data_IF_044330471781
#
_entry.id   IF_044330471781
#
_cell.length_a   1.000
_cell.length_b   1.000
_cell.length_c   1.000
_cell.angle_alpha   90.00
_cell.angle_beta   90.00
_cell.angle_gamma   90.00
#
_symmetry.space_group_name_H-M   'P 1'
#
loop_
_entity.id
_entity.type
_entity.pdbx_description
1 polymer ?
#
# COMPACT_ATOMS: atom_id res chain seq x y z
N UNK A 1 2.94 -15.93 16.85
CA UNK A 1 2.44 -16.71 18.05
C UNK A 1 2.08 -15.93 19.08
N UNK A 2 1.11 -17.37 19.95
CA UNK A 2 0.52 -17.04 21.54
C UNK A 2 0.86 -16.36 22.31
N UNK A 3 2.20 -15.90 22.02
CA UNK A 3 3.28 -15.40 23.49
C UNK A 3 3.29 -13.72 23.57
N UNK A 4 2.35 -13.03 22.91
CA UNK A 4 1.97 -11.87 23.13
C UNK A 4 2.96 -10.84 24.49
N UNK A 5 2.63 -11.60 25.91
CA UNK A 5 2.78 -10.72 26.78
C UNK A 5 4.08 -11.09 27.13
N UNK A 6 5.19 -12.06 26.73
CA UNK A 6 6.47 -12.53 26.49
C UNK A 6 7.29 -11.76 25.44
N UNK A 7 6.39 -11.35 24.81
CA UNK A 7 6.78 -10.40 23.55
C UNK A 7 6.91 -8.94 23.86
N UNK A 8 6.00 -8.52 24.65
CA UNK A 8 5.80 -7.56 25.42
C UNK A 8 6.92 -6.93 26.18
N UNK A 9 7.45 -8.02 26.93
CA UNK A 9 8.09 -7.85 27.81
C UNK A 9 9.78 -7.79 27.03
N UNK A 10 9.92 -8.77 26.36
CA UNK A 10 11.37 -8.50 25.52
C UNK A 10 11.00 -7.36 25.05
N UNK A 11 10.35 -6.82 24.35
CA UNK A 11 9.91 -5.64 23.72
C UNK A 11 10.63 -4.03 24.78
N UNK A 12 10.19 -4.28 25.43
CA UNK A 12 10.86 -3.14 26.85
C UNK A 12 12.08 -3.16 27.19
N UNK A 13 12.50 -4.32 27.78
CA UNK A 13 13.82 -4.81 27.64
C UNK A 13 15.38 -4.09 26.67
N UNK A 14 14.67 -4.85 25.11
CA UNK A 14 15.13 -4.05 24.09
C UNK A 14 15.15 -2.46 23.85
N UNK A 15 14.03 -2.08 24.13
CA UNK A 15 13.67 -0.77 23.61
C UNK A 15 14.39 0.19 24.83
N UNK A 16 14.73 -0.16 26.27
CA UNK A 16 15.72 0.23 27.24
C UNK A 16 16.68 0.61 26.57
N UNK A 17 17.28 -0.86 26.51
CA UNK A 17 18.78 -0.73 26.03
C UNK A 17 19.41 -0.31 25.04
N UNK A 18 18.28 -0.06 23.41
CA UNK A 18 18.65 0.64 22.57
C UNK A 18 18.34 2.12 22.77
N UNK A 19 17.20 2.55 23.39
CA UNK A 19 17.29 3.97 23.71
C UNK A 19 18.23 4.63 24.67
N UNK A 20 18.99 3.72 25.28
CA UNK A 20 19.89 4.20 26.39
C UNK A 20 21.16 3.88 25.52
N UNK A 21 21.87 3.66 24.65
CA UNK A 21 22.82 3.64 24.10
C UNK A 21 22.63 4.68 22.81
N UNK A 22 21.61 4.93 22.48
CA UNK A 22 20.87 5.92 21.17
C UNK A 22 19.53 6.57 21.00
N UNK A 23 19.58 7.40 22.01
CA UNK A 23 18.00 7.95 22.41
C UNK A 23 17.23 8.02 20.41
N UNK A 24 18.33 8.41 19.58
CA UNK A 24 17.48 8.41 18.23
C UNK A 24 17.13 7.21 17.64
N UNK A 25 17.53 6.06 17.89
CA UNK A 25 17.22 4.68 17.24
C UNK A 25 15.78 4.70 17.63
N UNK A 26 15.27 3.95 16.25
CA UNK A 26 13.64 3.88 16.63
C UNK A 26 13.14 1.99 16.86
N UNK A 27 12.65 1.76 17.57
CA UNK A 27 12.33 0.28 18.32
C UNK A 27 10.51 0.28 17.57
N UNK A 28 10.69 -0.80 16.78
CA UNK A 28 8.77 -1.11 16.22
C UNK A 28 8.78 -2.21 16.96
N UNK A 29 7.44 -2.84 17.00
CA UNK A 29 7.29 -4.31 17.16
C UNK A 29 7.50 -4.82 15.57
N UNK A 30 7.86 -6.06 15.97
CA UNK A 30 8.34 -7.13 14.62
C UNK A 30 7.29 -6.77 13.58
N UNK A 31 7.28 -7.60 12.48
CA UNK A 31 6.55 -6.84 11.17
C UNK A 31 5.32 -8.38 11.64
N UNK A 32 4.26 -7.41 11.95
CA UNK A 32 3.11 -8.55 12.36
C UNK A 32 2.37 -9.00 11.22
N UNK A 33 2.04 -10.30 11.12
CA UNK A 33 1.05 -10.88 10.08
C UNK A 33 -0.14 -10.23 9.73
N UNK A 34 -0.70 -10.12 11.11
CA UNK A 34 -2.13 -9.74 11.55
C UNK A 34 -3.01 -10.53 10.32
N UNK A 35 -2.79 -11.73 10.17
CA UNK A 35 -4.04 -12.33 9.10
C UNK A 35 -3.60 -14.01 9.12
N UNK A 36 -4.49 -15.10 8.03
CA UNK A 36 -4.45 -16.07 8.36
C UNK A 36 -4.15 -16.67 10.03
N UNK A 37 -5.36 -16.65 10.95
CA UNK A 37 -5.40 -16.14 12.27
C UNK A 37 -6.01 -18.08 12.59
N UNK A 38 -5.97 -18.73 13.82
CA UNK A 38 -6.43 -19.36 13.98
C UNK A 38 -7.92 -19.78 14.08
N UNK A 39 -8.75 -21.19 13.77
CA UNK A 39 -9.97 -21.43 13.78
C UNK A 39 -10.82 -21.08 15.06
N UNK A 40 -11.31 -20.31 14.34
CA UNK A 40 -12.35 -20.33 13.44
C UNK A 40 -11.81 -18.91 12.37
N UNK A 41 -10.90 -18.41 12.49
CA UNK A 41 -10.62 -16.88 11.70
C UNK A 41 -9.64 -17.32 10.53
N UNK A 42 -8.92 -18.28 10.49
CA UNK A 42 -8.13 -18.45 9.68
C UNK A 42 -7.48 -20.21 9.56
N UNK A 43 -6.24 -19.98 8.86
CA UNK A 43 -5.56 -21.39 8.77
C UNK A 43 -3.89 -21.77 8.97
N UNK A 44 -3.35 -21.08 9.49
CA UNK A 44 -1.57 -20.80 9.62
C UNK A 44 -1.16 -20.40 11.03
N UNK A 45 -1.91 -20.30 12.09
CA UNK A 45 -1.60 -20.27 13.80
C UNK A 45 -1.35 -18.90 14.05
N UNK A 46 -1.65 -17.58 13.40
CA UNK A 46 -1.70 -16.43 13.71
C UNK A 46 -2.91 -15.93 15.04
N UNK A 47 -2.83 -15.29 15.89
CA UNK A 47 -3.91 -15.44 16.59
C UNK A 47 -4.13 -13.41 16.89
N UNK A 48 -5.38 -12.58 16.94
CA UNK A 48 -5.87 -12.05 16.82
C UNK A 48 -5.79 -10.95 17.90
N UNK A 49 -5.50 -11.51 18.73
CA UNK A 49 -4.70 -10.64 20.17
C UNK A 49 -3.25 -10.45 20.25
N UNK A 50 -2.78 -11.25 19.36
CA UNK A 50 -1.45 -10.18 19.88
C UNK A 50 -1.01 -8.87 20.04
N UNK A 51 -1.08 -8.49 18.95
CA UNK A 51 -1.40 -6.99 18.62
C UNK A 51 -2.07 -6.41 20.55
N UNK A 52 -3.02 -6.55 20.37
CA UNK A 52 -3.47 -6.12 21.27
C UNK A 52 -2.81 -6.62 22.98
N UNK A 53 -2.68 -7.37 23.16
CA UNK A 53 -2.02 -8.28 24.50
C UNK A 53 -0.26 -7.49 24.53
N UNK A 54 0.41 -7.98 23.26
CA UNK A 54 1.95 -6.87 23.25
C UNK A 54 1.28 -5.52 23.90
N UNK A 55 0.74 -4.48 23.24
CA UNK A 55 -0.11 -3.19 23.77
C UNK A 55 -0.06 -3.08 25.26
N UNK A 56 -1.63 -4.06 25.55
CA UNK A 56 -1.63 -3.76 27.14
C UNK A 56 -0.76 -3.91 28.20
N UNK A 57 0.43 -5.04 27.78
CA UNK A 57 1.72 -5.67 28.58
C UNK A 57 2.03 -4.41 28.64
N UNK A 58 2.91 -3.23 27.34
CA UNK A 58 3.80 -2.64 27.29
C UNK A 58 2.77 -1.17 28.17
N UNK A 59 1.80 -1.32 28.15
CA UNK A 59 0.90 0.02 28.98
C UNK A 59 0.99 -0.20 30.30
N UNK A 60 1.40 -1.30 30.68
CA UNK A 60 1.42 -1.61 32.17
C UNK A 60 3.10 -1.48 32.97
N UNK A 61 3.86 -1.21 31.99
CA UNK A 61 4.76 -0.60 31.60
C UNK A 61 5.16 1.03 32.09
N UNK A 62 5.94 1.51 33.03
CA UNK A 62 6.61 2.71 33.62
C UNK A 62 6.26 3.72 31.60
N UNK A 63 5.64 4.67 31.69
CA UNK A 63 5.60 5.56 30.31
C UNK A 63 4.47 5.05 29.73
N UNK A 64 3.75 3.65 29.94
CA UNK A 64 3.13 2.88 28.93
C UNK A 64 3.92 2.60 27.20
N UNK A 65 2.79 2.04 26.40
CA UNK A 65 3.08 1.21 25.40
C UNK A 65 4.56 2.59 24.36
N UNK A 66 4.02 3.81 24.47
CA UNK A 66 4.34 5.05 23.55
C UNK A 66 6.20 5.20 24.04
N UNK A 67 6.90 4.47 25.53
CA UNK A 67 7.62 4.69 26.03
C UNK A 67 8.73 3.40 25.16
N UNK A 68 8.18 2.92 24.75
CA UNK A 68 8.62 1.42 24.27
C UNK A 68 8.68 1.24 22.62
N UNK A 69 7.70 1.95 22.06
CA UNK A 69 7.79 2.04 20.32
C UNK A 69 7.69 2.93 20.04
N UNK A 70 8.37 3.36 18.70
CA UNK A 70 8.35 4.21 17.80
C UNK A 70 7.41 4.37 16.35
N UNK A 71 7.06 3.19 15.98
CA UNK A 71 6.07 2.66 14.81
C UNK A 71 5.24 1.20 15.47
N UNK A 72 4.35 0.99 14.62
CA UNK A 72 3.91 -0.42 14.50
C UNK A 72 3.88 -1.04 13.29
N UNK A 73 5.02 -1.51 13.14
CA UNK A 73 5.20 -2.57 11.64
C UNK A 73 4.07 -3.82 11.22
N UNK A 74 3.74 -4.27 10.59
CA UNK A 74 2.88 -5.01 9.94
C UNK A 74 2.77 -5.24 8.32
N UNK A 75 3.20 -6.50 8.20
CA UNK A 75 3.12 -6.79 6.65
C UNK A 75 2.24 -7.29 6.22
N UNK A 76 1.59 -6.90 5.06
CA UNK A 76 0.83 -6.93 3.93
C UNK A 76 0.68 -7.83 2.82
N UNK A 77 -0.20 -8.99 2.75
CA UNK A 77 -0.51 -9.85 1.53
C UNK A 77 -1.67 -9.94 1.47
N UNK A 78 -2.53 -10.23 0.11
CA UNK A 78 -3.94 -10.23 -0.10
C UNK A 78 -4.16 -11.38 0.03
N UNK A 79 -4.34 -11.38 1.10
CA UNK A 79 -4.71 -12.90 1.86
C UNK A 79 -5.97 -12.99 2.33
N UNK A 80 -5.93 -12.58 3.35
CA UNK A 80 -7.60 -12.08 3.92
C UNK A 80 -8.22 -10.96 4.16
N UNK A 81 -7.24 -10.04 3.81
CA UNK A 81 -7.76 -8.50 3.71
C UNK A 81 -7.75 -8.16 2.22
N UNK A 82 -9.24 -7.35 1.90
CA UNK A 82 -9.19 -6.89 0.51
C UNK A 82 -8.22 -6.01 0.52
N UNK A 83 -8.02 -5.18 1.06
CA UNK A 83 -6.92 -4.32 0.41
C UNK A 83 -6.19 -3.70 2.08
N UNK A 84 -4.93 -3.06 1.44
CA UNK A 84 -4.24 -2.77 3.05
C UNK A 84 -4.80 -1.52 3.32
N UNK A 85 -5.53 -0.71 2.88
CA UNK A 85 -6.97 0.19 3.45
C UNK A 85 -7.27 -0.47 4.88
N UNK A 86 -7.86 -1.66 4.64
CA UNK A 86 -8.74 -2.58 5.30
C UNK A 86 -7.93 -2.79 6.52
N UNK A 87 -6.65 -3.55 6.34
CA UNK A 87 -5.89 -4.14 7.33
C UNK A 87 -5.05 -3.16 8.11
N UNK A 88 -4.80 -1.90 7.68
CA UNK A 88 -4.98 -0.47 8.35
C UNK A 88 -5.48 -0.07 9.05
N UNK A 89 -6.54 -0.08 8.77
CA UNK A 89 -8.09 0.46 9.24
C UNK A 89 -8.13 -0.24 10.69
N UNK A 90 -8.27 -1.41 10.51
CA UNK A 90 -8.06 -2.24 11.62
C UNK A 90 -7.20 -2.21 12.86
N UNK A 91 -5.83 -2.06 11.92
CA UNK A 91 -4.68 -1.87 13.20
C UNK A 91 -4.58 -0.71 13.67
N UNK A 92 -5.33 0.43 13.57
CA UNK A 92 -5.47 1.66 13.38
C UNK A 92 -6.85 2.06 14.92
N UNK A 93 -7.32 0.76 14.43
CA UNK A 93 -8.87 0.17 15.82
C UNK A 93 -8.14 0.12 16.79
N UNK A 94 -7.25 -0.58 17.09
CA UNK A 94 -6.39 -1.34 17.94
C UNK A 94 -5.69 -0.18 18.42
N UNK A 95 -4.93 0.27 18.05
CA UNK A 95 -3.77 1.28 18.29
C UNK A 95 -4.27 2.61 19.31
N UNK A 96 -5.84 3.14 18.41
CA UNK A 96 -6.40 4.16 19.26
C UNK A 96 -7.25 3.46 21.17
N UNK A 97 -7.59 1.87 20.62
CA UNK A 97 -7.99 1.54 21.92
C UNK A 97 -7.44 1.21 23.07
N UNK A 98 -5.84 1.21 22.66
CA UNK A 98 -4.60 1.39 23.49
C UNK A 98 -3.66 2.47 23.94
N UNK A 99 -3.98 3.61 23.45
CA UNK A 99 -3.94 4.69 23.40
C UNK A 99 -2.33 5.52 22.80
N UNK A 100 -2.08 4.13 21.56
CA UNK A 100 -0.71 4.48 20.43
C UNK A 100 -1.03 4.77 19.21
N UNK A 101 -2.61 5.53 18.69
CA UNK A 101 -3.00 6.35 17.45
C UNK A 101 -2.08 6.79 17.12
N UNK A 102 -1.08 7.65 17.72
CA UNK A 102 -0.23 8.85 16.95
C UNK A 102 1.09 8.15 16.85
N UNK A 103 1.29 6.55 16.81
CA UNK A 103 2.73 6.10 16.19
C UNK A 103 2.07 5.74 14.99
N UNK A 104 3.19 6.11 14.16
CA UNK A 104 3.03 5.78 12.84
C UNK A 104 2.70 3.96 12.36
N UNK A 105 2.58 3.92 10.97
CA UNK A 105 2.21 2.54 10.54
C UNK A 105 3.52 2.56 9.60
N UNK A 106 4.49 1.59 9.68
CA UNK A 106 5.68 1.13 8.68
C UNK A 106 4.71 -0.24 7.98
N UNK A 107 5.06 -0.73 6.70
CA UNK A 107 4.61 -1.86 6.35
C UNK A 107 6.26 -2.02 6.02
N UNK A 108 7.07 -3.23 6.88
CA UNK A 108 8.29 -3.38 5.49
C UNK A 108 8.22 -4.63 5.11
N UNK A 109 7.32 -4.80 4.85
CA UNK A 109 7.20 -6.09 4.01
C UNK A 109 5.54 -6.42 3.15
N UNK A 110 5.46 -6.06 1.71
CA UNK A 110 4.10 -6.34 1.08
C UNK A 110 4.79 -6.97 -0.27
N UNK A 111 4.03 -7.79 -1.61
CA UNK A 111 4.11 -7.97 -2.15
C UNK A 111 2.87 -9.01 -2.97
N UNK A 112 3.15 -9.29 -4.23
CA UNK A 112 2.19 -9.89 -4.80
C UNK A 112 2.63 -10.95 -6.18
N UNK A 113 2.38 -12.17 -6.46
CA UNK A 113 3.23 -12.87 -7.03
C UNK A 113 2.81 -12.77 -8.53
N UNK A 114 3.68 -13.24 -9.27
CA UNK A 114 3.18 -13.67 -10.68
C UNK A 114 3.30 -14.95 -11.48
N UNK A 115 3.00 -15.74 -10.56
CA UNK A 115 2.95 -17.30 -10.85
C UNK A 115 1.48 -17.53 -11.43
N UNK A 116 1.52 -18.15 -12.50
CA UNK A 116 0.23 -18.69 -12.91
C UNK A 116 -0.48 -19.97 -12.04
N UNK A 117 0.55 -20.37 -11.62
CA UNK A 117 0.25 -21.60 -10.18
C UNK A 117 -0.39 -21.50 -9.17
N UNK A 118 0.42 -19.83 -8.43
CA UNK A 118 -0.87 -19.53 -7.71
C UNK A 118 -2.10 -18.34 -7.81
N UNK A 119 -2.43 -18.53 -9.28
CA UNK A 119 -3.89 -17.56 -9.62
C UNK A 119 -3.13 -16.51 -10.55
N UNK A 120 -2.14 -16.03 -10.47
CA UNK A 120 -1.50 -14.86 -10.55
C UNK A 120 -0.42 -14.73 -12.29
N UNK A 121 -0.73 -14.09 -12.75
CA UNK A 121 0.79 -13.45 -13.60
C UNK A 121 1.66 -12.12 -13.65
N UNK A 122 2.57 -11.44 -14.71
CA UNK A 122 3.46 -10.61 -14.01
C UNK A 122 2.04 -8.95 -14.23
N UNK A 123 1.61 -9.21 -15.42
CA UNK A 123 0.74 -8.07 -15.12
C UNK A 123 -0.03 -7.80 -14.20
N UNK A 124 -0.45 -8.87 -13.50
CA UNK A 124 -1.41 -8.86 -12.35
C UNK A 124 -0.70 -8.57 -10.83
N UNK A 125 0.51 -9.11 -11.46
CA UNK A 125 1.90 -8.25 -10.08
C UNK A 125 2.21 -6.88 -10.56
N UNK A 126 2.18 -6.21 -11.82
CA UNK A 126 2.21 -4.50 -11.87
C UNK A 126 1.62 -4.13 -11.40
N UNK A 127 -0.19 -4.44 -11.73
CA UNK A 127 -1.27 -3.57 -11.43
C UNK A 127 -1.78 -4.02 -9.78
N UNK A 128 -1.09 -5.01 -9.34
CA UNK A 128 -1.61 -4.76 -7.63
C UNK A 128 -0.22 -4.04 -6.60
N UNK A 129 0.90 -3.83 -7.64
CA UNK A 129 1.95 -3.67 -6.92
C UNK A 129 1.42 -1.58 -6.79
N UNK A 130 1.16 -1.20 -8.19
CA UNK A 130 0.87 0.09 -8.08
C UNK A 130 -0.28 0.41 -7.35
N UNK A 131 -1.81 -0.72 -7.28
CA UNK A 131 -2.83 -0.71 -6.00
C UNK A 131 -2.47 -0.67 -4.60
N UNK A 132 -1.50 -1.65 -4.04
CA UNK A 132 -0.99 -1.56 -2.85
C UNK A 132 -0.26 -0.63 -2.40
N UNK A 133 0.82 0.00 -2.71
CA UNK A 133 1.44 1.44 -2.95
C UNK A 133 0.38 2.61 -2.09
N UNK A 134 -0.82 2.71 -3.54
CA UNK A 134 -1.24 4.11 -3.48
C UNK A 134 -2.06 3.89 -2.34
N UNK A 135 -3.14 2.56 -2.59
CA UNK A 135 -3.53 2.62 -1.20
C UNK A 135 -3.09 2.43 0.41
N UNK A 136 -1.39 2.36 0.62
CA UNK A 136 -1.23 2.41 1.62
C UNK A 136 -0.77 4.19 1.69
N UNK A 137 -0.73 4.52 0.67
CA UNK A 137 0.09 6.13 0.38
C UNK A 137 -1.51 6.72 1.49
N UNK A 138 -3.07 6.40 0.37
CA UNK A 138 -3.91 7.06 1.11
C UNK A 138 -3.91 6.61 2.66
N UNK A 139 -3.85 5.28 3.15
CA UNK A 139 -3.90 4.83 4.87
C UNK A 139 -3.18 5.57 5.12
N UNK A 140 -2.13 6.49 4.75
CA UNK A 140 -1.07 7.01 5.71
C UNK A 140 -0.25 6.21 6.58
N UNK A 141 0.47 5.19 5.60
CA UNK A 141 1.09 4.21 5.83
C UNK A 141 2.68 5.32 5.83
N UNK A 142 3.49 5.38 6.92
CA UNK A 142 4.86 5.95 6.87
C UNK A 142 6.34 5.37 6.08
N UNK A 143 5.99 4.05 5.98
CA UNK A 143 6.87 3.55 4.92
C UNK A 143 6.85 2.34 4.50
N UNK A 144 6.81 1.94 3.05
CA UNK A 144 6.24 1.16 2.40
C UNK A 144 7.55 0.04 1.20
N UNK A 145 7.76 -1.28 1.74
CA UNK A 145 8.67 -2.22 1.33
C UNK A 145 7.96 -2.98 0.62
N UNK A 146 8.73 -3.34 -0.60
CA UNK A 146 7.88 -4.47 -1.34
C UNK A 146 9.26 -5.60 -1.34
N UNK A 147 8.47 -6.74 -1.47
CA UNK A 147 8.86 -8.09 -1.26
C UNK A 147 8.59 -8.47 -2.24
N UNK A 148 9.65 -8.31 -3.08
CA UNK A 148 11.00 -8.64 -3.46
C UNK A 148 12.20 -8.11 -3.94
N UNK A 149 13.52 -8.05 -4.02
CA UNK A 149 13.63 -7.55 -5.35
C UNK A 149 14.19 -8.99 -6.59
N UNK A 150 14.34 -10.32 -5.91
CA UNK A 150 14.41 -11.43 -6.82
C UNK A 150 13.28 -12.16 -6.61
N UNK A 151 12.88 -13.02 -7.47
CA UNK A 151 12.32 -14.63 -7.17
C UNK A 151 13.20 -14.56 -6.83
N UNK A 152 12.79 -15.83 -5.40
CA UNK A 152 13.01 -16.72 -4.44
C UNK A 152 12.58 -18.39 -4.67
N UNK A 153 11.95 -18.55 -6.03
CA UNK A 153 11.09 -19.88 -5.91
C UNK A 153 9.83 -19.53 -7.14
N UNK A 154 8.90 -21.03 -6.63
CA UNK A 154 7.79 -21.26 -7.85
C UNK A 154 6.47 -20.08 -6.64
N UNK A 155 5.52 -20.67 -7.36
CA UNK A 155 4.27 -19.86 -6.71
C UNK A 155 4.33 -18.89 -5.87
N UNK A 156 3.76 -18.77 -4.86
CA UNK A 156 3.88 -17.11 -3.99
C UNK A 156 5.34 -17.17 -4.33
N UNK A 157 6.28 -17.38 -4.61
CA UNK A 157 7.66 -16.93 -4.09
C UNK A 157 8.46 -16.23 -5.85
N UNK A 158 7.15 -16.12 -6.34
CA UNK A 158 7.59 -15.48 -7.36
C UNK A 158 7.43 -13.85 -7.48
N UNK A 159 7.82 -13.10 -6.44
CA UNK A 159 7.05 -11.92 -6.09
C UNK A 159 8.48 -10.70 -6.41
N UNK A 160 9.44 -11.18 -6.62
CA UNK A 160 10.51 -10.43 -7.40
C UNK A 160 10.14 -9.40 -7.58
N UNK A 161 10.68 -8.15 -8.48
CA UNK A 161 10.58 -7.39 -9.34
C UNK A 161 11.70 -7.60 -11.12
N UNK A 162 12.53 -8.91 -10.42
CA UNK A 162 13.16 -9.47 -11.30
C UNK A 162 13.34 -10.58 -11.33
N UNK A 163 13.24 -11.51 -12.69
CA UNK A 163 13.40 -12.91 -12.71
C UNK A 163 14.68 -13.51 -11.95
N UNK A 164 14.59 -14.62 -11.02
CA UNK A 164 15.64 -15.08 -10.75
C UNK A 164 16.67 -14.04 -9.54
N UNK A 165 17.55 -14.04 -9.67
CA UNK A 165 18.66 -12.80 -9.71
C UNK A 165 19.22 -11.96 -10.22
N UNK A 166 18.74 -12.10 -11.45
CA UNK A 166 19.05 -11.41 -12.72
C UNK A 166 18.35 -10.10 -13.02
N UNK A 167 19.31 -8.74 -12.68
CA UNK A 167 19.13 -7.51 -12.82
C UNK A 167 18.60 -7.47 -14.41
N UNK A 168 19.36 -8.25 -15.58
CA UNK A 168 18.83 -7.65 -16.36
C UNK A 168 17.24 -8.52 -16.71
N UNK A 169 16.93 -8.81 -16.27
CA UNK A 169 15.49 -9.43 -17.03
C UNK A 169 14.65 -8.51 -15.49
N UNK A 170 14.44 -7.77 -15.76
CA UNK A 170 13.10 -7.00 -14.62
C UNK A 170 11.61 -7.80 -15.56
N UNK A 171 10.53 -7.78 -14.51
CA UNK A 171 9.39 -7.92 -14.83
C UNK A 171 8.45 -6.98 -14.89
N UNK A 172 6.96 -6.64 -15.27
CA UNK A 172 6.27 -5.58 -15.64
C UNK A 172 6.33 -4.90 -14.17
N UNK A 173 6.47 -5.96 -12.79
CA UNK A 173 6.53 -4.82 -11.42
C UNK A 173 7.12 -4.00 -11.56
N UNK A 174 8.42 -4.69 -12.22
CA UNK A 174 9.83 -3.19 -11.86
C UNK A 174 9.23 -2.22 -12.39
N UNK A 175 8.89 -1.64 -13.82
CA UNK A 175 8.12 -1.11 -14.47
C UNK A 175 7.19 -0.21 -13.83
N UNK A 176 6.33 -1.12 -13.12
CA UNK A 176 5.25 -0.54 -12.40
C UNK A 176 5.67 0.56 -10.95
N UNK A 177 6.74 -0.30 -10.84
CA UNK A 177 7.49 0.57 -9.22
C UNK A 177 7.96 2.00 -10.35
N UNK A 178 8.73 2.03 -11.00
CA UNK A 178 9.08 2.73 -11.33
C UNK A 178 8.95 4.00 -11.82
N UNK A 179 7.13 3.99 -12.25
CA UNK A 179 6.37 4.76 -12.77
C UNK A 179 5.77 5.51 -11.68
N UNK A 180 5.09 4.32 -10.70
CA UNK A 180 4.65 4.90 -9.60
C UNK A 180 5.52 5.64 -8.48
N UNK A 181 7.16 5.54 -8.86
CA UNK A 181 7.62 6.60 -7.76
C UNK A 181 7.90 7.71 -8.48
N UNK A 182 8.00 7.89 -10.37
CA UNK A 182 7.92 8.89 -11.12
C UNK A 182 7.04 9.40 -10.94
N UNK A 183 5.84 8.89 -10.66
CA UNK A 183 4.74 9.77 -10.46
C UNK A 183 4.22 10.12 -9.16
N UNK A 184 4.51 9.78 -8.26
CA UNK A 184 4.15 9.94 -6.82
C UNK A 184 5.18 10.80 -5.96
N UNK A 185 6.50 10.81 -6.25
CA UNK A 185 7.08 10.99 -5.06
C UNK A 185 6.85 12.46 -4.63
N UNK A 186 6.71 12.46 -2.93
CA UNK A 186 6.31 13.65 -2.49
C UNK A 186 4.83 13.92 -2.40
N UNK A 187 4.00 13.38 -3.48
CA UNK A 187 3.01 13.23 -3.30
C UNK A 187 1.99 13.21 -1.94
N UNK A 188 0.97 13.47 -1.90
CA UNK A 188 0.74 13.88 -0.10
C UNK A 188 -1.03 13.42 -0.43
N UNK A 189 -1.22 12.44 -0.15
CA UNK A 189 -3.08 12.02 -0.03
C UNK A 189 -4.07 13.24 0.16
N UNK A 190 -5.02 13.18 -0.32
CA UNK A 190 -5.66 14.08 -0.24
C UNK A 190 -7.18 14.08 -0.20
N UNK A 191 -8.02 13.16 -1.05
CA UNK A 191 -9.62 12.43 -1.22
C UNK A 191 -9.39 11.47 -2.11
N UNK A 192 -10.27 10.36 -1.59
CA UNK A 192 -11.08 9.83 -2.81
C UNK A 192 -11.95 10.54 -3.90
N UNK A 193 -11.65 10.25 -5.16
CA UNK A 193 -11.59 10.64 -6.28
C UNK A 193 -13.74 10.40 -6.41
N UNK A 194 -14.12 9.43 -5.79
CA UNK A 194 -15.68 9.06 -5.39
C UNK A 194 -16.93 9.32 -6.61
N UNK A 195 -16.01 8.63 -7.46
CA UNK A 195 -17.00 8.28 -9.06
C UNK A 195 -17.47 7.16 -8.82
N UNK A 196 -18.97 6.19 -9.28
CA UNK A 196 -19.01 5.00 -9.36
C UNK A 196 -18.13 4.34 -10.37
N UNK A 197 -18.15 2.98 -10.30
CA UNK A 197 -17.33 2.13 -11.12
C UNK A 197 -16.34 2.34 -10.99
N UNK A 198 -15.45 3.25 -10.15
CA UNK A 198 -13.90 3.77 -10.12
C UNK A 198 -13.54 3.75 -8.66
N UNK A 199 -12.09 3.32 -8.75
CA UNK A 199 -11.72 3.55 -7.29
C UNK A 199 -10.29 4.46 -7.52
N UNK A 200 -10.72 4.94 -6.96
CA UNK A 200 -9.72 6.53 -7.45
C UNK A 200 -9.30 7.14 -5.96
N UNK A 201 -7.60 7.69 -6.37
CA UNK A 201 -7.68 8.67 -5.08
C UNK A 201 -6.58 9.11 -5.65
N UNK A 202 -6.90 10.67 -5.41
CA UNK A 202 -6.48 12.51 -5.61
C UNK A 202 -5.17 12.30 -4.64
N UNK A 203 -4.23 13.04 -5.23
CA UNK A 203 -2.89 13.35 -3.84
C UNK A 203 -2.76 15.27 -4.50
N UNK A 204 -1.88 15.64 -3.85
CA UNK A 204 -1.62 16.99 -4.01
C UNK A 204 -0.12 16.20 -4.50
N UNK A 205 0.36 17.12 -5.03
CA UNK A 205 1.81 16.90 -5.66
C UNK A 205 2.60 18.09 -5.13
N UNK A 206 4.43 18.09 -4.48
CA UNK A 206 4.81 19.18 -4.00
C UNK A 206 4.71 20.59 -4.60
N UNK A 207 4.37 20.73 -5.86
CA UNK A 207 4.10 22.09 -6.62
C UNK A 207 2.47 22.43 -6.04
N UNK A 208 2.14 21.84 -5.84
CA UNK A 208 0.46 22.53 -5.61
C UNK A 208 -0.90 21.72 -6.55
N UNK A 209 -0.20 21.18 -7.42
CA UNK A 209 -0.98 20.68 -8.67
C UNK A 209 -1.46 19.20 -8.10
N UNK A 210 -2.65 19.17 -8.66
CA UNK A 210 -3.78 17.78 -8.15
C UNK A 210 -3.09 16.49 -9.09
N UNK A 211 -2.78 15.09 -8.52
CA UNK A 211 -2.53 13.93 -9.72
C UNK A 211 -3.56 12.98 -8.85
N UNK A 212 -4.74 12.50 -9.80
CA UNK A 212 -5.53 10.96 -9.35
C UNK A 212 -4.90 9.93 -9.69
N UNK A 213 -4.39 8.53 -9.02
CA UNK A 213 -4.47 7.40 -9.76
C UNK A 213 -5.89 6.99 -9.51
N UNK A 214 -6.27 6.27 -10.20
CA UNK A 214 -7.56 5.72 -10.70
C UNK A 214 -7.69 4.13 -11.39
N UNK A 215 -8.32 3.84 -11.15
CA UNK A 215 -8.85 1.84 -11.62
C UNK A 215 -10.13 2.06 -11.96
N UNK A 216 -10.70 0.95 -12.55
CA UNK A 216 -12.12 0.26 -12.31
C UNK A 216 -11.93 -1.00 -11.61
N UNK A 217 -13.10 -0.80 -10.62
CA UNK A 217 -13.09 -1.86 -9.22
C UNK A 217 -13.21 -3.52 -9.74
N UNK A 218 -13.84 -3.50 -10.29
CA UNK A 218 -14.14 -5.23 -10.82
C UNK A 218 -14.96 -5.02 -11.81
N UNK A 219 -15.02 -3.90 -12.66
CA UNK A 219 -15.44 -3.85 -14.30
C UNK A 219 -14.83 -2.32 -14.22
N UNK A 220 -14.96 -2.45 -15.80
CA UNK A 220 -14.93 -1.19 -16.28
C UNK A 220 -15.62 -0.21 -15.58
N UNK A 221 -15.03 0.99 -15.94
CA UNK A 221 -15.81 2.64 -15.52
C UNK A 221 -15.27 3.59 -15.98
N UNK A 222 -15.73 4.91 -15.82
CA UNK A 222 -15.13 5.96 -16.54
C UNK A 222 -14.99 6.63 -15.32
N UNK A 223 -13.82 7.51 -15.06
CA UNK A 223 -13.92 9.05 -14.66
C UNK A 223 -13.88 10.20 -15.05
N UNK A 224 -14.81 10.79 -14.93
CA UNK A 224 -14.96 12.56 -15.72
C UNK A 224 -13.71 13.23 -14.54
N UNK A 225 -13.20 14.48 -15.43
CA UNK A 225 -11.88 15.46 -14.48
C UNK A 225 -12.60 16.47 -15.05
N UNK A 226 -12.30 17.20 -14.92
CA UNK A 226 -12.46 18.90 -15.45
C UNK A 226 -11.08 19.14 -16.17
N UNK A 227 -11.18 20.14 -17.38
CA UNK A 227 -10.40 20.80 -17.58
C UNK A 227 -10.11 20.18 -19.20
N UNK A 228 -9.48 21.41 -20.00
CA UNK A 228 -9.50 21.20 -21.77
C UNK A 228 -8.47 19.67 -22.15
N UNK A 229 -7.24 19.46 -21.11
CA UNK A 229 -6.11 18.84 -21.44
C UNK A 229 -6.10 18.07 -20.15
N UNK A 230 -5.81 16.74 -20.06
CA UNK A 230 -5.28 16.06 -19.58
C UNK A 230 -3.99 15.22 -19.51
N UNK A 231 -2.90 14.76 -19.23
CA UNK A 231 -1.85 14.02 -19.34
C UNK A 231 -2.13 12.70 -18.19
N UNK A 232 -2.52 11.15 -19.44
CA UNK A 232 -2.32 10.00 -18.74
C UNK A 232 -1.44 9.28 -19.16
N UNK A 233 -0.80 8.78 -18.09
CA UNK A 233 0.24 7.59 -17.64
C UNK A 233 -0.46 6.73 -17.11
N UNK A 234 -0.29 5.40 -18.47
CA UNK A 234 -0.78 3.88 -17.54
C UNK A 234 0.38 3.50 -16.67
N UNK A 235 -0.12 1.93 -15.79
CA UNK A 235 1.01 1.69 -14.95
C UNK A 235 2.79 1.14 -15.57
N UNK A 236 2.42 1.33 -16.75
CA UNK A 236 3.88 1.04 -17.54
C UNK A 236 4.51 1.91 -18.09
N UNK A 237 4.12 3.12 -17.76
CA UNK A 237 4.55 4.62 -18.57
C UNK A 237 4.38 4.98 -20.30
N UNK A 238 3.94 4.35 -20.57
CA UNK A 238 2.69 4.82 -22.06
C UNK A 238 2.18 6.20 -21.09
N UNK A 239 2.28 7.38 -21.91
CA UNK A 239 2.17 8.22 -21.73
C UNK A 239 1.11 8.96 -22.87
N UNK A 240 0.09 9.41 -22.89
CA UNK A 240 -0.70 10.30 -23.82
C UNK A 240 -1.34 11.73 -23.17
N UNK A 241 -1.45 12.84 -24.06
CA UNK A 241 -2.60 13.81 -23.82
C UNK A 241 -3.91 13.62 -24.87
N UNK A 242 -4.48 13.37 -23.18
CA UNK A 242 -6.22 13.99 -23.93
C UNK A 242 -6.93 15.22 -23.93
N UNK A 243 -7.26 15.39 -25.37
CA UNK A 243 -8.13 17.04 -25.33
C UNK A 243 -9.92 16.83 -25.12
N UNK A 244 -9.90 17.70 -24.24
CA UNK A 244 -11.97 17.96 -24.65
C UNK A 244 -12.36 18.29 -25.63
N UNK A 245 -13.09 17.03 -26.10
CA UNK A 245 -14.17 16.83 -27.28
C UNK A 245 -12.54 16.05 -28.48
N UNK A 246 -11.30 15.68 -27.48
CA UNK A 246 -10.77 14.88 -28.72
C UNK A 246 -10.45 13.06 -28.69
N UNK A 247 -9.88 12.88 -29.64
CA UNK A 247 -9.48 11.38 -29.22
C UNK A 247 -8.85 11.20 -27.43
N UNK A 248 -10.02 9.73 -27.35
CA UNK A 248 -9.20 9.12 -25.64
C UNK A 248 -10.59 10.09 -25.01
N UNK A 249 -11.22 11.19 -25.22
CA UNK A 249 -12.42 12.01 -24.26
C UNK A 249 -13.97 10.68 -24.88
N UNK A 250 -14.16 10.54 -23.99
CA UNK A 250 -15.31 9.23 -24.23
C UNK A 250 -16.51 10.26 -24.07
N UNK A 251 -17.03 11.13 -24.02
CA UNK A 251 -17.88 12.07 -24.32
C UNK A 251 -17.72 12.89 -25.64
N UNK A 252 -16.40 12.92 -26.53
CA UNK A 252 -16.24 13.57 -27.44
C UNK A 252 -17.26 15.10 -27.88
N UNK A 253 -17.54 15.33 -27.01
CA UNK A 253 -17.45 17.02 -26.44
C UNK A 253 -16.97 17.97 -26.15
N UNK A 254 -16.49 19.05 -26.52
CA UNK A 254 -15.99 20.37 -25.85
C UNK A 254 -16.65 20.83 -24.43
N UNK A 255 -16.52 20.66 -23.75
CA UNK A 255 -17.33 20.79 -22.41
C UNK A 255 -16.88 21.16 -20.88
N UNK A 256 -15.42 21.51 -21.53
CA UNK A 256 -14.31 21.76 -20.42
C UNK A 256 -14.59 20.39 -19.54
N UNK A 257 -14.84 19.13 -19.72
CA UNK A 257 -14.72 17.38 -19.48
C UNK A 257 -13.93 16.84 -20.23
N UNK A 258 -13.29 16.01 -19.25
CA UNK A 258 -12.51 14.92 -20.11
C UNK A 258 -12.93 13.18 -19.14
N UNK A 259 -13.42 12.56 -20.07
CA UNK A 259 -14.31 11.23 -19.75
C UNK A 259 -12.82 10.31 -19.94
N UNK A 260 -12.98 9.99 -19.26
CA UNK A 260 -11.79 8.66 -19.36
C UNK A 260 -11.99 7.31 -18.79
N UNK A 261 -11.93 6.30 -19.84
CA UNK A 261 -12.16 4.81 -19.75
C UNK A 261 -11.16 4.64 -18.62
N UNK A 262 -11.87 3.53 -17.62
CA UNK A 262 -11.11 2.72 -16.32
C UNK A 262 -11.04 1.67 -16.64
N UNK A 263 -10.23 0.56 -16.83
CA UNK A 263 -10.17 -0.68 -17.08
C UNK A 263 -9.96 -1.64 -16.49
N UNK A 264 -10.78 -2.67 -15.68
CA UNK A 264 -10.65 -3.58 -14.42
C UNK A 264 -9.21 -3.70 -13.76
N UNK A 265 -9.14 -3.46 -12.46
CA UNK A 265 -7.63 -3.33 -12.24
C UNK A 265 -6.78 -3.00 -13.10
N UNK A 266 -6.90 -1.80 -13.59
CA UNK A 266 -5.94 -1.07 -14.63
C UNK A 266 -5.40 0.14 -14.37
N UNK A 267 -4.37 0.40 -13.47
CA UNK A 267 -4.38 1.67 -12.70
C UNK A 267 -3.49 2.63 -13.93
N UNK A 268 -4.32 4.20 -13.86
CA UNK A 268 -3.80 4.82 -14.76
C UNK A 268 -3.43 6.33 -13.40
N UNK A 269 -2.63 7.15 -13.82
CA UNK A 269 -2.34 8.18 -13.22
C UNK A 269 -3.04 9.21 -14.72
N UNK A 270 -3.33 10.48 -13.91
CA UNK A 270 -4.00 11.36 -14.27
C UNK A 270 -3.92 13.11 -14.05
N UNK A 271 -3.11 13.94 -14.44
CA UNK A 271 -3.07 14.95 -14.17
C UNK A 271 -3.22 16.19 -15.21
N UNK A 272 -3.90 17.30 -14.88
CA UNK A 272 -4.02 18.32 -16.21
C UNK A 272 -2.35 18.57 -16.41
N UNK A 273 -2.83 19.11 -18.01
CA UNK A 273 -1.83 19.55 -18.93
C UNK A 273 -0.87 20.83 -18.50
N UNK A 274 0.46 21.06 -18.50
CA UNK A 274 0.79 21.91 -18.12
C UNK A 274 1.12 22.97 -19.40
#
# INVERSE_FOLDING_TARGET
GPHGVAYGHMLADVANVVHGEDPGARVMIGGIAYDSFLPPHGTRGFIKEFLPTVLATLNAKPGGARAYLDAIAVHYYSLQFPSIINKITEIRAIMQNHGVAALPIVVPETGYWSADSAGSNEARQAQRLTQIFVEGLAAGVRELSYFSVFDSGGGMETSGLFHGQDLSRPKLAYSAYRVLTAELTGAKYSRLLGQPGVTGYVFRMPQGSEKTVFWGANAAGSAVFGGSCLRRVDELGVANTINDGGPGDGDGQVNGQIRIAAAANDPAYVAACR
#
